data_IF_777574263700
#
_entry.id   IF_777574263700
#
_cell.length_a   1.000
_cell.length_b   1.000
_cell.length_c   1.000
_cell.angle_alpha   90.00
_cell.angle_beta   90.00
_cell.angle_gamma   90.00
#
_symmetry.space_group_name_H-M   'P 1'
#
loop_
_entity.id
_entity.type
_entity.pdbx_description
1 polymer ?
#
# COMPACT_ATOMS: atom_id res chain seq x y z
N UNK A 1 19.98 13.18 1.79
CA UNK A 1 18.45 14.07 2.31
C UNK A 1 18.07 13.34 3.80
N UNK A 2 18.00 14.16 4.54
CA UNK A 2 17.61 13.39 6.38
C UNK A 2 16.57 12.63 5.95
N UNK A 3 16.13 11.41 6.05
CA UNK A 3 14.74 11.06 6.46
C UNK A 3 14.27 11.67 7.57
N UNK A 4 14.55 12.42 8.73
CA UNK A 4 14.49 12.16 9.59
C UNK A 4 13.69 13.62 10.60
N UNK A 5 12.79 14.42 8.80
CA UNK A 5 12.14 15.79 9.83
C UNK A 5 11.17 14.86 9.95
N UNK A 6 10.03 14.83 10.31
CA UNK A 6 8.52 14.88 10.91
C UNK A 6 8.10 16.02 9.96
N UNK A 7 7.90 15.75 8.94
CA UNK A 7 7.02 17.03 8.30
C UNK A 7 5.31 16.95 8.31
N UNK A 8 5.06 17.29 9.39
CA UNK A 8 3.41 17.23 9.05
C UNK A 8 2.97 18.08 8.24
N UNK A 9 2.41 17.68 7.58
CA UNK A 9 0.73 18.29 6.12
C UNK A 9 0.85 19.64 6.97
N UNK A 10 0.86 20.64 6.33
CA UNK A 10 0.39 21.75 6.37
C UNK A 10 -1.06 21.84 6.42
N UNK A 11 -2.00 22.89 7.53
CA UNK A 11 -3.35 22.82 8.06
C UNK A 11 -3.91 23.15 7.09
N UNK A 12 -3.83 24.62 6.23
CA UNK A 12 -4.36 25.00 5.23
C UNK A 12 -4.19 23.81 3.85
N UNK A 13 -3.60 23.28 3.64
CA UNK A 13 -3.53 21.67 2.29
C UNK A 13 -4.44 21.09 3.06
N UNK A 14 -4.23 20.48 4.27
CA UNK A 14 -5.42 19.65 4.63
C UNK A 14 -6.86 19.99 4.28
N UNK A 15 -7.33 21.32 5.02
CA UNK A 15 -8.43 21.83 4.60
C UNK A 15 -8.73 22.04 3.33
N UNK A 16 -8.13 21.96 2.49
CA UNK A 16 -8.12 21.85 0.85
C UNK A 16 -8.54 20.48 0.30
N UNK A 17 -7.43 19.39 0.35
CA UNK A 17 -7.82 18.52 0.62
C UNK A 17 -9.18 17.65 0.60
N UNK A 18 -9.63 17.98 2.33
CA UNK A 18 -10.46 17.99 2.11
C UNK A 18 -11.85 18.21 1.95
N UNK A 19 -11.40 19.75 1.87
CA UNK A 19 -12.85 20.46 0.83
C UNK A 19 -13.17 19.55 -0.53
N UNK A 20 -11.77 19.56 -1.37
CA UNK A 20 -11.95 18.89 -2.86
C UNK A 20 -12.87 17.45 -2.37
N UNK A 21 -12.44 16.76 -1.49
CA UNK A 21 -13.02 15.05 -1.54
C UNK A 21 -14.37 15.26 -1.45
N UNK A 22 -14.85 16.14 -0.54
CA UNK A 22 -16.14 16.46 -0.28
C UNK A 22 -17.00 16.87 -1.34
N UNK A 23 -15.94 17.82 -2.27
CA UNK A 23 -16.89 18.11 -3.76
C UNK A 23 -17.29 17.44 -4.75
N UNK A 24 -15.98 16.90 -4.82
CA UNK A 24 -15.78 15.19 -5.57
C UNK A 24 -16.81 14.09 -5.46
N UNK A 25 -16.90 13.86 -4.20
CA UNK A 25 -18.11 12.59 -3.86
C UNK A 25 -19.55 13.34 -3.23
N UNK A 26 -19.62 14.96 -3.37
CA UNK A 26 -20.61 15.46 -3.47
C UNK A 26 -22.12 14.72 -4.57
N UNK A 27 -23.14 14.50 -4.12
CA UNK A 27 -24.30 13.58 -5.39
C UNK A 27 -23.85 12.15 -5.88
N UNK A 28 -22.88 11.60 -5.01
CA UNK A 28 -22.63 9.94 -5.30
C UNK A 28 -23.35 9.44 -4.32
N UNK A 29 -23.63 7.70 -4.73
CA UNK A 29 -23.90 7.15 -3.11
C UNK A 29 -22.47 7.24 -1.80
N UNK A 30 -21.86 8.17 -1.83
CA UNK A 30 -20.52 8.37 -1.84
C UNK A 30 -20.39 9.51 -1.00
N UNK A 31 -21.54 9.98 -0.99
CA UNK A 31 -21.67 11.85 -0.34
C UNK A 31 -21.26 11.86 1.15
N UNK A 32 -20.49 12.46 1.64
CA UNK A 32 -20.00 12.59 2.93
C UNK A 32 -20.13 13.49 4.16
N UNK A 33 -21.00 12.90 5.26
CA UNK A 33 -21.42 13.35 6.15
C UNK A 33 -20.38 14.00 7.54
N UNK A 34 -18.94 13.70 7.38
CA UNK A 34 -17.85 13.59 7.97
C UNK A 34 -16.37 12.79 7.39
N UNK A 35 -15.32 13.37 7.48
CA UNK A 35 -14.64 13.12 7.04
C UNK A 35 -13.42 13.15 8.67
N UNK A 36 -12.48 12.25 9.12
CA UNK A 36 -11.57 11.95 9.86
C UNK A 36 -10.33 11.32 9.03
N UNK A 37 -9.65 12.05 9.61
CA UNK A 37 -8.29 12.12 8.75
C UNK A 37 -7.34 10.69 9.17
N UNK A 38 -7.23 9.69 8.63
CA UNK A 38 -6.15 8.24 9.05
C UNK A 38 -4.71 9.01 8.59
N UNK A 39 -4.08 7.60 9.85
CA UNK A 39 -2.85 7.90 10.03
C UNK A 39 -2.49 6.79 9.44
N UNK A 40 -1.03 6.60 9.19
CA UNK A 40 -0.45 5.62 7.76
C UNK A 40 -0.35 6.12 6.66
N UNK A 41 0.84 5.29 6.11
CA UNK A 41 1.26 5.90 4.87
C UNK A 41 2.21 7.26 4.46
N UNK A 42 2.84 7.37 3.39
CA UNK A 42 3.35 8.54 3.02
C UNK A 42 2.76 9.79 1.74
N UNK A 43 2.57 8.61 0.93
CA UNK A 43 2.52 9.43 -0.54
C UNK A 43 0.53 9.88 -0.34
N UNK A 44 -0.37 9.55 0.31
CA UNK A 44 -1.65 9.93 -0.23
C UNK A 44 -2.26 10.46 1.21
N UNK A 45 -3.27 11.06 1.17
CA UNK A 45 -4.19 11.97 2.05
C UNK A 45 -5.15 10.52 2.53
N UNK A 46 -5.61 10.24 3.54
CA UNK A 46 -6.18 8.83 4.19
C UNK A 46 -7.43 9.22 4.90
N UNK A 47 -8.63 9.18 4.66
CA UNK A 47 -10.18 9.61 5.67
C UNK A 47 -10.85 8.64 5.71
N UNK A 48 -11.47 8.38 6.88
CA UNK A 48 -12.38 7.59 7.64
C UNK A 48 -13.70 8.69 7.09
N UNK A 49 -14.11 8.04 6.22
CA UNK A 49 -15.77 8.40 5.80
C UNK A 49 -17.08 8.19 6.28
N UNK A 50 -17.83 9.39 7.63
CA UNK A 50 -19.07 8.62 7.14
C UNK A 50 -19.99 9.36 5.97
N UNK A 51 -21.07 8.33 5.76
CA UNK A 51 -21.46 8.65 4.52
C UNK A 51 -22.72 9.61 5.21
N UNK A 52 -24.04 10.33 4.36
CA UNK A 52 -24.75 11.36 4.48
C UNK A 52 -25.79 10.25 4.42
N UNK A 53 -26.02 9.27 3.80
CA UNK A 53 -26.95 8.29 3.56
C UNK A 53 -26.41 6.85 4.26
N UNK A 54 -26.16 6.46 5.11
CA UNK A 54 -26.00 5.19 5.43
C UNK A 54 -26.68 4.11 5.23
N UNK A 55 -26.90 3.17 4.09
CA UNK A 55 -27.40 2.11 4.61
C UNK A 55 -27.06 0.97 5.49
N UNK A 56 -28.26 0.32 6.52
CA UNK A 56 -28.21 -0.15 7.69
C UNK A 56 -28.26 -1.75 6.91
N UNK A 57 -28.41 -2.23 5.87
CA UNK A 57 -28.46 -3.19 5.08
C UNK A 57 -27.04 -2.99 3.80
N UNK A 58 -26.04 -2.54 3.72
CA UNK A 58 -24.98 -2.00 3.25
C UNK A 58 -23.84 -2.11 3.66
N UNK A 59 -22.92 -2.90 3.03
CA UNK A 59 -21.24 -3.10 3.85
C UNK A 59 -20.90 -1.82 4.49
N UNK A 60 -21.47 -0.42 3.88
CA UNK A 60 -20.54 0.72 4.33
C UNK A 60 -20.91 1.31 5.87
N UNK A 61 -21.84 0.39 6.73
CA UNK A 61 -22.51 0.96 7.69
C UNK A 61 -21.75 1.40 9.04
N UNK A 62 -20.28 2.00 8.78
CA UNK A 62 -19.40 1.92 9.19
C UNK A 62 -18.48 3.02 8.77
N UNK A 63 -18.86 3.28 7.53
CA UNK A 63 -18.02 4.66 6.82
C UNK A 63 -17.45 3.61 6.09
N UNK A 64 -16.18 4.66 4.69
CA UNK A 64 -15.54 4.06 4.05
C UNK A 64 -14.40 4.52 4.12
N UNK A 65 -12.95 4.33 3.97
CA UNK A 65 -11.85 4.30 3.25
C UNK A 65 -11.75 5.53 2.07
N UNK A 66 -11.22 6.61 2.26
CA UNK A 66 -11.32 7.31 0.78
C UNK A 66 -9.81 7.67 0.86
N UNK A 67 -8.99 7.44 0.19
CA UNK A 67 -7.92 7.55 -0.22
C UNK A 67 -8.25 8.49 -1.66
N UNK A 68 -6.95 9.83 -1.29
CA UNK A 68 -6.51 11.13 -2.35
C UNK A 68 -5.28 11.43 -2.69
N UNK A 69 -5.27 10.72 -3.72
CA UNK A 69 -4.09 10.97 -4.56
C UNK A 69 -3.57 12.57 -5.17
N UNK A 70 -2.29 12.67 -4.76
CA UNK A 70 -1.71 14.14 -5.34
C UNK A 70 -0.16 14.32 -6.28
N UNK A 71 0.48 15.40 -7.25
CA UNK A 71 0.85 15.01 -7.59
C UNK A 71 2.36 14.61 -7.25
N UNK A 72 1.82 14.94 -5.79
CA UNK A 72 2.92 15.05 -4.50
C UNK A 72 2.87 13.87 -3.49
N UNK A 73 3.75 13.50 -2.49
CA UNK A 73 4.04 12.74 -1.66
C UNK A 73 3.40 13.66 -0.54
N UNK A 74 2.32 13.12 -0.07
CA UNK A 74 1.18 14.19 1.46
C UNK A 74 2.44 14.24 2.44
N UNK A 75 3.04 13.72 2.91
CA UNK A 75 4.18 14.33 3.60
C UNK A 75 5.20 15.06 3.28
N UNK A 76 5.19 15.34 2.20
CA UNK A 76 7.05 15.96 1.51
C UNK A 76 6.28 16.47 0.08
N UNK A 77 5.26 17.61 0.80
CA UNK A 77 5.18 18.02 -0.86
C UNK A 77 5.78 18.77 -1.87
N UNK A 78 7.21 18.81 -1.50
CA UNK A 78 8.46 19.22 -2.67
C UNK A 78 8.36 18.08 -3.32
N UNK A 79 8.46 16.51 -3.18
CA UNK A 79 8.95 15.10 -3.83
C UNK A 79 7.88 15.18 -4.38
N UNK A 80 7.85 15.18 -5.80
CA UNK A 80 6.72 15.25 -6.61
C UNK A 80 6.69 13.74 -7.41
N UNK A 81 5.10 13.37 -7.24
CA UNK A 81 5.50 11.75 -8.33
C UNK A 81 4.00 11.67 -9.01
N UNK A 82 4.41 10.87 -9.80
CA UNK A 82 3.15 10.94 -10.57
C UNK A 82 1.81 10.14 -10.22
N UNK A 83 0.62 10.84 -10.57
CA UNK A 83 -0.60 10.43 -10.27
C UNK A 83 -1.39 9.18 -10.66
N UNK A 84 -0.54 8.63 -12.07
CA UNK A 84 -0.53 7.31 -12.50
C UNK A 84 -0.99 5.81 -11.34
N UNK A 85 -0.07 6.44 -10.30
CA UNK A 85 0.04 5.25 -9.24
C UNK A 85 -1.56 5.20 -9.23
N UNK A 86 -2.13 6.06 -9.01
CA UNK A 86 -3.41 6.29 -8.09
C UNK A 86 -4.63 5.06 -8.93
N UNK A 87 -4.54 5.44 -10.63
CA UNK A 87 -5.77 4.82 -11.18
C UNK A 87 -4.71 3.20 -10.95
N UNK A 88 -3.56 2.85 -11.29
CA UNK A 88 -3.27 1.74 -11.14
C UNK A 88 -3.45 0.86 -10.00
N UNK A 89 -3.42 1.58 -8.78
CA UNK A 89 -3.32 1.53 -7.76
C UNK A 89 -5.17 0.54 -7.29
N UNK A 90 -6.14 1.69 -7.44
CA UNK A 90 -7.92 1.13 -8.58
C UNK A 90 -7.53 -0.04 -8.92
N UNK A 91 -6.67 -0.06 -10.40
CA UNK A 91 -7.40 -1.10 -11.31
C UNK A 91 -6.75 -2.20 -10.65
N UNK A 92 -5.82 -2.75 -10.00
CA UNK A 92 -5.03 -3.49 -8.93
C UNK A 92 -5.99 -4.08 -7.99
N UNK A 93 -6.81 -3.47 -7.41
CA UNK A 93 -7.32 -3.71 -6.50
C UNK A 93 -9.32 -4.77 -7.08
N UNK A 94 -9.77 -3.79 -8.20
CA UNK A 94 -10.62 -4.25 -8.97
C UNK A 94 -10.48 -5.52 -9.71
N UNK A 95 -8.89 -5.82 -10.37
CA UNK A 95 -8.23 -7.42 -10.90
C UNK A 95 -8.53 -8.20 -9.29
N UNK A 96 -7.74 -7.95 -8.33
CA UNK A 96 -7.37 -8.59 -7.13
C UNK A 96 -8.85 -8.90 -6.81
N UNK A 97 -9.75 -8.35 -6.58
CA UNK A 97 -10.90 -8.82 -6.17
C UNK A 97 -11.59 -10.28 -6.86
N UNK A 98 -11.25 -10.77 -8.00
CA UNK A 98 -11.11 -12.33 -8.63
C UNK A 98 -10.15 -13.32 -7.24
N UNK A 99 -9.21 -12.71 -7.06
CA UNK A 99 -8.36 -13.77 -6.12
C UNK A 99 -8.90 -14.22 -4.90
N UNK A 100 -9.27 -15.31 -4.38
CA UNK A 100 -10.25 -15.94 -3.47
C UNK A 100 -9.25 -16.10 -2.61
N UNK A 101 -10.68 -15.14 -1.26
CA UNK A 101 -9.69 -15.52 -0.03
C UNK A 101 -9.14 -16.77 0.76
N UNK A 102 -8.07 -16.73 1.94
CA UNK A 102 -7.81 -17.71 2.29
C UNK A 102 -8.32 -17.49 3.46
N UNK A 103 -9.00 -18.73 3.67
CA UNK A 103 -9.49 -19.04 5.48
C UNK A 103 -8.33 -20.09 5.99
N UNK A 104 -8.81 -20.08 7.06
CA UNK A 104 -7.89 -20.56 8.21
C UNK A 104 -8.86 -20.59 9.69
N UNK A 105 -8.25 -21.64 10.11
CA UNK A 105 -9.59 -21.59 11.30
C UNK A 105 -9.12 -20.30 12.67
N UNK A 106 -8.17 -19.70 12.31
CA UNK A 106 -8.42 -18.23 13.08
C UNK A 106 -7.80 -17.13 12.34
N UNK A 107 -7.82 -17.31 10.91
CA UNK A 107 -8.14 -15.72 10.28
C UNK A 107 -8.56 -16.15 8.94
N UNK A 108 -9.03 -14.53 8.35
CA UNK A 108 -9.26 -14.46 6.83
C UNK A 108 -8.74 -13.67 6.20
N UNK A 109 -8.01 -13.95 5.05
CA UNK A 109 -6.55 -13.46 4.46
C UNK A 109 -7.85 -12.38 2.91
N UNK A 110 -7.55 -11.51 2.51
CA UNK A 110 -8.32 -11.26 1.76
C UNK A 110 -8.03 -9.75 0.84
N UNK A 111 -7.77 -8.82 0.00
CA UNK A 111 -7.81 -8.08 -0.21
C UNK A 111 -8.76 -6.75 0.12
N UNK A 112 -8.71 -5.63 0.24
CA UNK A 112 -9.82 -4.94 0.44
C UNK A 112 -11.00 -4.25 -0.73
N UNK A 113 -11.75 -4.41 -0.77
CA UNK A 113 -12.71 -4.53 -2.01
C UNK A 113 -12.72 -2.53 -2.22
N UNK A 114 -12.47 -2.47 -3.40
CA UNK A 114 -12.75 -0.89 -4.26
C UNK A 114 -14.08 -0.85 -4.76
N UNK A 115 -14.47 0.26 -4.63
CA UNK A 115 -15.72 0.46 -4.62
C UNK A 115 -16.03 1.98 -5.34
N UNK A 116 -15.51 2.95 -5.61
CA UNK A 116 -15.21 4.04 -6.59
C UNK A 116 -14.12 4.87 -7.07
N UNK A 117 -13.53 4.89 -7.92
CA UNK A 117 -12.82 5.84 -8.68
C UNK A 117 -13.03 6.94 -9.05
N UNK A 118 -12.48 8.09 -8.89
CA UNK A 118 -12.76 9.80 -9.55
C UNK A 118 -11.26 9.23 -10.05
N UNK A 119 -11.22 9.27 -11.42
CA UNK A 119 -10.15 9.52 -12.46
C UNK A 119 -9.44 10.71 -12.25
N UNK A 120 -10.38 11.91 -12.57
CA UNK A 120 -10.04 13.23 -12.68
C UNK A 120 -9.40 13.73 -11.86
N UNK A 121 -9.84 13.85 -10.19
CA UNK A 121 -9.43 13.96 -9.20
C UNK A 121 -8.42 13.01 -8.23
N UNK A 122 -8.35 12.05 -8.79
CA UNK A 122 -7.59 10.57 -8.34
C UNK A 122 -8.11 10.12 -6.98
N UNK A 123 -9.27 10.66 -6.64
CA UNK A 123 -10.35 10.31 -5.30
C UNK A 123 -10.93 8.49 -5.55
N UNK A 124 -10.54 8.00 -4.58
CA UNK A 124 -10.71 6.21 -4.72
C UNK A 124 -11.58 6.43 -3.28
N UNK A 125 -12.24 5.35 -3.09
CA UNK A 125 -13.12 4.66 -2.12
C UNK A 125 -12.98 3.34 -2.03
N UNK A 126 -12.96 2.92 -0.99
CA UNK A 126 -12.31 1.54 -0.42
C UNK A 126 -12.89 0.84 1.02
N UNK A 127 -13.13 -0.36 0.73
CA UNK A 127 -13.70 -0.98 2.21
C UNK A 127 -12.49 -0.60 3.70
N UNK A 128 -14.03 -0.02 4.44
CA UNK A 128 -12.86 0.00 5.89
C UNK A 128 -13.66 -1.01 6.71
N UNK A 129 -12.54 -0.83 7.55
CA UNK A 129 -12.51 -2.72 8.54
C UNK A 129 -12.05 -1.39 9.39
N UNK A 130 -13.73 -1.20 10.54
CA UNK A 130 -13.57 -0.84 11.62
C UNK A 130 -12.40 -0.79 12.95
N UNK A 131 -12.15 -2.18 13.40
CA UNK A 131 -11.40 -2.62 14.27
C UNK A 131 -10.25 -3.14 13.57
N UNK A 132 -9.61 -2.72 12.54
CA UNK A 132 -8.03 -3.01 12.13
C UNK A 132 -6.88 -2.46 12.61
N UNK A 133 -5.72 -3.39 12.93
CA UNK A 133 -5.02 -3.18 13.37
C UNK A 133 -3.95 -3.18 12.09
N UNK A 134 -2.63 -2.69 12.13
CA UNK A 134 -1.53 -3.08 10.99
C UNK A 134 -0.77 -4.29 11.62
N UNK A 135 -0.97 -5.25 11.08
CA UNK A 135 -0.39 -6.50 11.36
C UNK A 135 1.38 -6.15 12.54
N UNK A 136 1.63 -5.35 12.11
CA UNK A 136 3.04 -5.12 13.50
C UNK A 136 2.30 -4.40 14.58
N UNK A 137 1.11 -3.86 14.90
CA UNK A 137 0.72 -3.14 16.05
C UNK A 137 -0.31 -4.37 16.47
N UNK A 138 -0.84 -5.38 15.74
CA UNK A 138 -1.15 -6.39 16.22
C UNK A 138 0.04 -7.16 17.13
N UNK A 139 0.91 -7.59 16.37
CA UNK A 139 1.76 -8.32 17.38
C UNK A 139 2.68 -8.07 18.17
N UNK A 140 2.98 -6.26 17.99
CA UNK A 140 3.30 -6.00 19.37
C UNK A 140 2.53 -5.58 20.54
N UNK A 141 0.97 -5.46 20.70
CA UNK A 141 -0.07 -5.38 21.00
C UNK A 141 -0.31 -7.14 22.24
N UNK A 142 -0.30 -7.99 21.18
CA UNK A 142 -0.81 -9.48 21.68
C UNK A 142 0.31 -10.17 21.89
N UNK A 143 1.49 -10.08 21.15
CA UNK A 143 2.38 -11.35 21.32
C UNK A 143 3.50 -10.32 21.91
N UNK A 144 3.69 -11.24 23.54
CA UNK A 144 4.97 -11.13 24.44
C UNK A 144 6.54 -11.48 23.84
N UNK A 145 7.53 -11.22 24.45
CA UNK A 145 9.06 -11.69 23.91
C UNK A 145 9.27 -12.67 24.93
N UNK A 146 9.50 -13.77 25.33
CA UNK A 146 9.62 -15.18 24.26
C UNK A 146 8.15 -15.24 24.24
N UNK A 147 7.39 -15.67 23.25
CA UNK A 147 6.03 -15.97 22.13
C UNK A 147 5.39 -17.19 23.91
N UNK A 148 4.56 -16.86 24.44
CA UNK A 148 4.12 -17.88 24.91
C UNK A 148 3.57 -19.57 24.14
N UNK A 149 3.90 -20.67 24.73
CA UNK A 149 3.52 -22.04 23.58
C UNK A 149 1.49 -21.83 23.45
N UNK A 150 1.33 -21.65 24.16
CA UNK A 150 0.04 -21.29 23.81
C UNK A 150 -0.56 -20.67 22.62
N UNK A 151 0.27 -19.69 22.16
CA UNK A 151 -0.09 -18.65 20.66
C UNK A 151 0.84 -19.64 19.69
N UNK A 152 1.24 -20.87 19.72
CA UNK A 152 2.36 -21.18 18.47
C UNK A 152 0.75 -21.87 17.64
N UNK A 153 0.22 -22.15 17.78
CA UNK A 153 -1.24 -22.60 16.91
C UNK A 153 -1.36 -21.51 16.00
N UNK A 154 -2.01 -20.49 16.79
CA UNK A 154 -2.93 -19.28 16.23
C UNK A 154 -1.40 -18.55 15.49
N UNK A 155 -0.08 -18.42 15.61
CA UNK A 155 0.82 -17.74 15.00
C UNK A 155 0.95 -18.18 13.81
N UNK A 156 1.35 -20.24 13.91
CA UNK A 156 1.76 -21.41 12.91
C UNK A 156 0.58 -20.91 11.46
N UNK A 157 -0.76 -20.41 12.32
CA UNK A 157 -1.91 -20.61 11.64
C UNK A 157 -1.80 -19.62 10.84
N UNK A 158 -1.80 -17.89 11.16
CA UNK A 158 -1.79 -16.51 10.42
C UNK A 158 -0.25 -16.84 9.31
N UNK A 159 0.56 -17.39 9.67
CA UNK A 159 2.01 -17.47 8.96
C UNK A 159 1.71 -18.35 7.57
N UNK A 160 0.86 -19.39 8.13
CA UNK A 160 0.52 -20.49 7.10
C UNK A 160 -0.58 -20.15 6.00
N UNK A 161 -1.11 -19.25 6.89
CA UNK A 161 -2.06 -18.39 5.59
C UNK A 161 -2.01 -17.86 4.86
N UNK A 162 -1.25 -16.52 5.35
CA UNK A 162 0.06 -15.79 4.61
C UNK A 162 0.24 -16.15 3.69
N UNK A 163 1.28 -16.82 3.80
CA UNK A 163 2.09 -17.75 3.04
C UNK A 163 1.50 -18.40 1.90
N UNK A 164 0.26 -19.02 1.91
CA UNK A 164 -0.47 -19.74 1.08
C UNK A 164 -0.99 -19.01 0.28
N UNK A 165 -2.15 -17.47 0.86
CA UNK A 165 -2.03 -17.12 -0.15
C UNK A 165 -1.53 -16.10 -1.09
N UNK A 166 0.14 -15.71 -0.07
CA UNK A 166 1.06 -14.99 -1.35
C UNK A 166 1.40 -15.96 -2.35
N UNK A 167 1.60 -17.10 -2.30
CA UNK A 167 1.83 -18.47 -2.79
C UNK A 167 0.52 -18.64 -4.59
N UNK A 168 -0.61 -18.46 -3.56
CA UNK A 168 -1.88 -18.48 -4.73
C UNK A 168 -2.01 -16.99 -5.34
N UNK A 169 -1.69 -15.52 -4.58
CA UNK A 169 -1.67 -14.78 -5.85
C UNK A 169 -0.36 -15.15 -6.88
N UNK A 170 1.00 -15.59 -6.79
CA UNK A 170 1.80 -15.13 -7.83
C UNK A 170 1.40 -16.89 -8.22
N UNK A 171 0.51 -18.04 -8.45
CA UNK A 171 0.46 -18.75 -9.56
C UNK A 171 -0.47 -17.93 -10.00
N UNK A 172 -1.83 -17.50 -9.63
CA UNK A 172 -3.06 -16.90 -10.16
C UNK A 172 -2.38 -15.60 -10.96
N UNK A 173 -1.90 -14.61 -10.77
CA UNK A 173 -1.33 -13.88 -11.58
C UNK A 173 -0.27 -14.10 -12.96
N UNK A 174 0.14 -15.14 -12.98
CA UNK A 174 0.67 -16.03 -14.28
C UNK A 174 -0.19 -16.83 -15.27
N UNK A 175 -1.75 -16.79 -14.29
CA UNK A 175 -2.54 -17.70 -15.20
C UNK A 175 -3.08 -16.78 -16.48
N UNK A 176 -3.36 -17.12 -17.63
CA UNK A 176 -3.40 -16.30 -18.77
C UNK A 176 -4.69 -15.45 -19.11
N UNK A 177 -5.70 -16.03 -18.20
CA UNK A 177 -6.82 -15.25 -17.61
C UNK A 177 -6.63 -13.76 -17.17
N UNK A 178 -5.69 -13.86 -16.48
CA UNK A 178 -4.80 -12.73 -15.28
C UNK A 178 -4.53 -11.73 -16.55
N UNK A 179 -4.13 -11.99 -17.62
CA UNK A 179 -3.40 -10.89 -18.87
C UNK A 179 -4.05 -9.13 -18.53
N UNK A 180 -5.06 -9.22 -17.80
CA UNK A 180 -5.18 -7.39 -17.78
C UNK A 180 -4.69 -7.11 -16.83
N UNK A 181 -4.54 -7.67 -15.46
CA UNK A 181 -3.70 -7.39 -14.11
C UNK A 181 -2.32 -7.39 -14.32
N UNK A 182 -1.75 -7.64 -15.84
CA UNK A 182 0.00 -8.36 -15.70
C UNK A 182 0.04 -6.54 -16.46
N UNK A 183 -0.66 -6.43 -17.66
CA UNK A 183 -0.79 -5.28 -17.99
C UNK A 183 -1.18 -3.72 -17.45
N UNK A 184 -1.66 -3.80 -16.28
CA UNK A 184 -1.95 -2.85 -15.16
C UNK A 184 -0.56 -2.62 -14.51
N UNK A 185 0.20 -4.07 -14.04
CA UNK A 185 1.21 -3.70 -12.68
C UNK A 185 2.62 -3.34 -13.56
N UNK A 186 2.32 -3.94 -15.36
CA UNK A 186 3.94 -3.54 -16.26
C UNK A 186 3.31 -1.80 -16.56
N UNK A 187 2.12 -1.25 -16.75
CA UNK A 187 1.95 0.10 -16.65
C UNK A 187 2.71 0.63 -15.73
N UNK A 188 2.86 0.35 -14.32
CA UNK A 188 3.52 1.14 -13.19
C UNK A 188 5.04 1.78 -13.32
N UNK A 189 5.72 2.26 -14.50
CA UNK A 189 7.05 1.92 -15.09
C UNK A 189 7.87 2.93 -14.09
N UNK A 190 6.87 4.73 -13.82
CA UNK A 190 7.32 5.50 -12.91
C UNK A 190 7.59 4.73 -11.25
N UNK A 191 6.91 4.26 -10.65
CA UNK A 191 7.17 3.68 -9.63
C UNK A 191 8.06 2.38 -9.31
N UNK A 192 8.05 1.60 -10.50
CA UNK A 192 9.43 0.67 -11.08
C UNK A 192 10.77 1.41 -10.57
N UNK A 193 10.87 2.41 -11.11
CA UNK A 193 12.31 2.80 -11.20
C UNK A 193 12.58 3.68 -10.18
N UNK A 194 11.62 4.74 -9.28
CA UNK A 194 11.13 5.02 -7.99
C UNK A 194 11.71 4.21 -7.21
N UNK A 195 10.90 2.85 -7.06
CA UNK A 195 11.33 2.00 -6.02
C UNK A 195 12.78 1.29 -6.31
N UNK A 196 12.98 1.12 -7.24
CA UNK A 196 14.60 0.87 -7.68
C UNK A 196 15.94 1.69 -7.27
N UNK A 197 15.78 2.70 -7.88
CA UNK A 197 16.00 4.12 -6.62
C UNK A 197 16.13 4.40 -5.48
N UNK A 198 14.73 4.08 -4.68
CA UNK A 198 14.69 4.09 -3.36
C UNK A 198 15.82 2.95 -3.04
N UNK A 199 15.17 1.48 -3.27
CA UNK A 199 15.56 -0.11 -2.65
C UNK A 199 17.07 0.28 -2.98
N UNK A 200 17.77 0.10 -3.87
CA UNK A 200 18.89 -0.52 -4.12
C UNK A 200 19.58 1.07 -4.79
N UNK A 201 19.87 2.34 -5.41
CA UNK A 201 20.80 2.81 -5.63
C UNK A 201 21.08 4.28 -4.72
N UNK A 202 19.83 4.00 -3.73
CA UNK A 202 20.29 5.19 -2.23
C UNK A 202 20.85 4.13 -1.72
N UNK A 203 21.26 2.76 -1.66
CA UNK A 203 22.18 1.70 -0.90
C UNK A 203 23.74 2.54 -0.57
N UNK A 204 24.27 3.31 -2.41
CA UNK A 204 25.20 3.23 -2.26
C UNK A 204 25.46 4.34 -1.79
N UNK A 205 24.42 5.55 -1.70
CA UNK A 205 24.57 6.71 -0.80
C UNK A 205 24.57 6.40 0.86
N UNK A 206 23.97 5.52 0.96
CA UNK A 206 24.47 5.14 2.65
C UNK A 206 25.49 4.60 3.14
N UNK A 207 26.67 3.80 1.65
CA UNK A 207 27.93 3.62 1.68
C UNK A 207 28.79 4.44 1.83
N UNK A 208 28.76 6.16 0.84
CA UNK A 208 29.23 7.22 1.03
C UNK A 208 29.03 7.76 2.36
N UNK A 209 28.12 7.90 3.18
CA UNK A 209 27.62 8.67 4.11
C UNK A 209 28.72 8.00 5.73
N UNK A 210 28.55 6.64 5.72
CA UNK A 210 28.99 5.56 6.13
C UNK A 210 30.07 4.40 6.40
N UNK A 211 31.23 5.13 5.16
CA UNK A 211 32.54 4.77 4.81
C UNK A 211 33.11 3.72 5.64
N UNK A 212 33.16 3.96 7.25
CA UNK A 212 34.10 3.19 8.06
C UNK A 212 33.11 2.15 8.70
N UNK A 213 31.72 1.45 8.09
CA UNK A 213 31.00 0.56 8.38
C UNK A 213 30.43 0.07 7.10
N UNK A 214 30.77 0.78 6.08
CA UNK A 214 30.11 -0.49 5.10
C UNK A 214 30.95 -0.13 3.95
N UNK A 215 32.25 0.63 3.78
CA UNK A 215 33.03 0.69 2.85
C UNK A 215 33.47 -0.81 2.23
N UNK A 216 34.07 -1.39 2.93
CA UNK A 216 33.99 -3.10 2.44
C UNK A 216 33.19 -3.49 1.50
N UNK A 217 31.56 -3.29 1.78
CA UNK A 217 30.48 -3.72 1.19
C UNK A 217 29.89 -3.16 -0.28
N UNK A 218 31.22 -2.23 -0.76
CA UNK A 218 30.65 -1.12 -1.85
C UNK A 218 30.25 -1.90 -2.83
N UNK A 219 31.25 -2.74 -3.52
CA UNK A 219 31.04 -3.31 -4.25
C UNK A 219 30.23 -4.38 -4.20
N UNK A 220 29.83 -5.52 -3.46
CA UNK A 220 28.29 -6.38 -3.30
C UNK A 220 27.17 -5.54 -3.93
N UNK A 221 26.84 -4.03 -2.94
CA UNK A 221 26.02 -3.19 -3.09
C UNK A 221 25.66 -2.87 -4.44
N UNK A 222 26.98 -2.42 -4.80
CA UNK A 222 26.87 -1.75 -6.20
C UNK A 222 26.60 -3.24 -6.97
N UNK A 223 27.20 -4.49 -7.14
CA UNK A 223 26.56 -5.57 -7.87
C UNK A 223 24.42 -5.78 -7.59
N UNK A 224 24.64 -5.60 -6.33
CA UNK A 224 22.99 -5.74 -6.07
C UNK A 224 22.08 -4.94 -6.58
N UNK A 225 22.67 -3.63 -6.83
CA UNK A 225 22.10 -2.12 -7.72
C UNK A 225 22.24 -2.73 -9.22
N UNK A 226 23.29 -3.29 -9.40
CA UNK A 226 23.18 -3.27 -11.19
C UNK A 226 22.07 -4.64 -11.37
N UNK A 227 22.23 -5.46 -10.81
CA UNK A 227 21.20 -6.89 -10.98
C UNK A 227 19.97 -6.45 -11.25
N UNK A 228 19.53 -5.51 -10.14
CA UNK A 228 17.86 -4.87 -9.66
C UNK A 228 17.77 -4.18 -11.44
N UNK A 229 18.88 -3.16 -11.65
CA UNK A 229 18.95 -2.33 -12.71
C UNK A 229 18.21 -3.60 -13.92
N UNK A 230 19.49 -4.24 -13.93
CA UNK A 230 19.06 -5.39 -15.63
C UNK A 230 18.06 -6.33 -15.65
N UNK A 231 17.23 -6.53 -14.11
CA UNK A 231 16.26 -7.03 -13.97
C UNK A 231 14.85 -5.80 -14.15
N UNK A 232 15.08 -4.83 -14.14
CA UNK A 232 13.95 -3.70 -14.59
C UNK A 232 13.89 -3.47 -15.72
N UNK A 233 15.14 -3.94 -16.79
CA UNK A 233 15.50 -3.28 -17.73
C UNK A 233 14.93 -4.86 -18.81
N UNK A 234 14.50 -6.20 -18.50
CA UNK A 234 14.28 -6.71 -19.00
C UNK A 234 12.51 -7.15 -18.70
N UNK A 235 11.65 -6.14 -18.91
CA UNK A 235 10.38 -6.57 -18.78
C UNK A 235 9.72 -7.91 -19.07
N UNK A 236 10.64 -8.74 -19.56
CA UNK A 236 9.88 -10.26 -20.39
C UNK A 236 10.25 -11.60 -18.80
N UNK A 237 11.21 -10.64 -18.03
CA UNK A 237 11.48 -11.79 -16.67
C UNK A 237 10.68 -11.05 -15.14
N UNK A 238 10.11 -9.65 -15.67
CA UNK A 238 9.15 -9.46 -14.22
C UNK A 238 7.79 -9.72 -14.11
N UNK A 239 7.78 -10.46 -12.96
CA UNK A 239 6.31 -11.23 -12.33
C UNK A 239 6.10 -10.09 -11.25
N UNK A 240 4.46 -9.77 -11.25
CA UNK A 240 3.64 -9.55 -10.38
C UNK A 240 4.05 -10.04 -8.66
N UNK A 241 4.77 -9.15 -7.91
CA UNK A 241 4.76 -9.59 -6.91
C UNK A 241 4.11 -8.85 -5.70
N UNK A 242 4.07 -9.59 -4.55
CA UNK A 242 3.09 -8.84 -3.39
C UNK A 242 4.17 -8.25 -2.06
N UNK A 243 4.00 -7.21 -2.38
CA UNK A 243 5.29 -6.53 -1.30
C UNK A 243 5.05 -7.50 0.03
N UNK A 244 6.36 -7.38 1.01
CA UNK A 244 6.82 -8.24 1.83
C UNK A 244 5.75 -7.18 3.15
N UNK A 245 6.11 -7.99 4.57
CA UNK A 245 5.91 -7.32 5.32
C UNK A 245 6.78 -6.87 5.88
N UNK A 246 6.78 -5.13 6.24
CA UNK A 246 7.86 -4.47 6.85
C UNK A 246 7.49 -4.14 7.94
N UNK A 247 8.23 -4.76 9.34
CA UNK A 247 7.86 -4.07 10.78
C UNK A 247 8.95 -3.16 10.88
N UNK A 248 9.34 -2.37 9.84
CA UNK A 248 10.35 -0.86 10.57
C UNK A 248 9.98 0.14 11.14
N UNK A 249 10.72 1.12 11.02
CA UNK A 249 9.92 2.54 11.81
C UNK A 249 9.70 3.80 11.28
#
# INVERSE_FOLDING_TARGET
>A
MSLHEQHSIPTDTEQEIRSKVEQVLKGTTFAVSSLRKLSGGTANFMYHATLEKPSTQDKYQNGVVIKQGEGYVALHPAFKIATSRCAIEYESLVHLAELPPKETPSCRISTPEAYYFNQDSNTQVQEYLSEALSLKDYALKYYAAPTPPTLKEQCEQLGHGLGSWLRAFHSWSQEPKQAALRETFAGNKEMQGLKNMINYQQLLQVVDRHPEILGDARDVLQGVSDLAAGELADESALYPIHGDFWTGK
#
